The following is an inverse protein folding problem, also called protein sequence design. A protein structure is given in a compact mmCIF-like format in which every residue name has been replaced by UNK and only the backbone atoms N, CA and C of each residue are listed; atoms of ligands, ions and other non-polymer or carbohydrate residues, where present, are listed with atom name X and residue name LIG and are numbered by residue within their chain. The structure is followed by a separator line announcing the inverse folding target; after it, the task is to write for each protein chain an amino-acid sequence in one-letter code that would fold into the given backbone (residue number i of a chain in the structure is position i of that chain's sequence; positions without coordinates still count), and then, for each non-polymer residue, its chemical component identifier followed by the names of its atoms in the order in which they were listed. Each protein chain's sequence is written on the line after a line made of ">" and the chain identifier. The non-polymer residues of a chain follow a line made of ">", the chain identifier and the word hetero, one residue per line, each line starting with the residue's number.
data_IF_453601748771
#
_entry.id   IF_453601748771
#
_cell.length_a   1.000
_cell.length_b   1.000
_cell.length_c   1.000
_cell.angle_alpha   90.00
_cell.angle_beta   90.00
_cell.angle_gamma   90.00
#
_symmetry.space_group_name_H-M   'P 1'
#
loop_
_entity.id
_entity.type
_entity.pdbx_description
1 polymer ?
#
# COMPACT_ATOMS: atom_id res chain seq x y z
N UNK A 1 -7.09 -0.18 -5.47
CA UNK A 1 -5.43 -0.55 -5.21
C UNK A 1 -5.81 -1.74 -6.80
N UNK A 2 -4.24 -2.26 -7.67
CA UNK A 2 -4.67 -2.50 -8.31
C UNK A 2 -4.29 -4.27 -8.13
N UNK A 3 -5.10 -5.17 -8.16
CA UNK A 3 -4.58 -6.42 -8.01
C UNK A 3 -3.66 -7.29 -9.05
N UNK A 4 -2.55 -7.53 -8.61
CA UNK A 4 -1.59 -8.14 -9.62
C UNK A 4 -2.29 -9.25 -10.36
N UNK A 5 -2.62 -9.78 -11.60
CA UNK A 5 -2.79 -10.44 -12.13
C UNK A 5 -1.91 -10.95 -13.47
N UNK A 6 -1.18 -12.08 -12.43
CA UNK A 6 -0.59 -12.37 -13.26
C UNK A 6 -0.65 -13.40 -14.59
N UNK A 7 -0.33 -12.81 -16.16
CA UNK A 7 -0.66 -13.25 -17.04
C UNK A 7 -0.48 -15.37 -17.30
N UNK A 8 -1.02 -15.56 -17.46
CA UNK A 8 -1.18 -17.13 -17.69
C UNK A 8 -0.42 -17.26 -19.08
N UNK A 9 1.82 -17.60 -18.75
CA UNK A 9 2.20 -18.00 -20.00
C UNK A 9 2.29 -19.56 -20.10
N UNK A 10 1.47 -20.12 -21.11
CA UNK A 10 1.33 -21.66 -21.72
C UNK A 10 3.40 -22.27 -21.96
N UNK A 11 3.03 -23.29 -20.93
CA UNK A 11 4.32 -23.82 -20.83
C UNK A 11 4.51 -24.53 -22.49
N UNK A 12 5.39 -23.98 -23.18
CA UNK A 12 6.20 -25.19 -24.22
C UNK A 12 6.86 -26.39 -24.16
N UNK A 13 6.56 -27.38 -24.28
CA UNK A 13 7.05 -29.14 -24.03
C UNK A 13 8.36 -28.93 -24.90
N UNK A 14 9.25 -29.21 -24.32
CA UNK A 14 10.47 -30.14 -25.30
C UNK A 14 10.67 -31.55 -24.80
N UNK A 15 10.95 -31.82 -26.23
CA UNK A 15 11.30 -33.73 -26.86
C UNK A 15 12.25 -34.35 -26.07
N UNK A 16 12.27 -35.59 -25.73
CA UNK A 16 12.83 -36.38 -24.76
C UNK A 16 13.97 -36.64 -25.72
N UNK A 17 15.25 -37.08 -26.16
CA UNK A 17 16.67 -37.72 -26.17
C UNK A 17 17.96 -38.10 -25.33
N UNK A 18 17.36 -39.64 -25.38
CA UNK A 18 18.71 -40.66 -24.41
C UNK A 18 19.67 -40.51 -25.11
N UNK A 19 21.01 -40.85 -24.70
CA UNK A 19 21.86 -41.28 -25.18
C UNK A 19 23.56 -41.30 -24.48
N UNK A 20 23.81 -41.36 -23.19
CA UNK A 20 25.36 -41.90 -23.14
C UNK A 20 25.93 -42.99 -23.88
N UNK A 21 27.39 -42.94 -24.24
CA UNK A 21 28.36 -43.62 -22.94
C UNK A 21 30.03 -42.53 -23.62
N UNK A 22 30.99 -42.78 -23.41
CA UNK A 22 31.36 -43.74 -22.10
C UNK A 22 32.68 -42.63 -21.48
N UNK A 23 33.23 -43.42 -20.35
CA UNK A 23 34.57 -42.89 -19.85
C UNK A 23 36.09 -42.79 -20.44
N UNK A 24 36.68 -41.72 -20.46
CA UNK A 24 38.24 -42.68 -20.75
C UNK A 24 38.91 -41.54 -19.52
N UNK A 25 40.14 -42.62 -19.22
CA UNK A 25 41.26 -42.10 -17.70
C UNK A 25 42.35 -41.44 -18.33
N UNK A 26 43.02 -40.74 -17.76
CA UNK A 26 44.84 -40.69 -17.22
C UNK A 26 45.05 -40.05 -18.49
N UNK A 27 46.43 -39.57 -18.28
CA UNK A 27 47.33 -38.97 -17.13
C UNK A 27 47.87 -37.79 -16.76
N UNK A 28 47.89 -37.86 -15.62
CA UNK A 28 49.35 -36.30 -14.94
C UNK A 28 50.42 -35.46 -15.83
N UNK A 29 50.17 -34.45 -16.23
CA UNK A 29 51.39 -33.61 -16.67
C UNK A 29 51.58 -32.30 -15.47
N UNK A 30 52.94 -32.13 -14.89
CA UNK A 30 53.23 -30.86 -14.20
C UNK A 30 53.71 -30.14 -15.56
N UNK A 31 52.95 -28.80 -14.67
CA UNK A 31 53.51 -27.45 -15.14
C UNK A 31 53.90 -26.26 -14.38
N UNK A 32 54.61 -25.93 -13.94
CA UNK A 32 55.27 -25.13 -12.73
C UNK A 32 54.93 -23.23 -13.39
N UNK A 33 54.74 -22.68 -12.07
CA UNK A 33 54.97 -21.55 -11.78
C UNK A 33 54.78 -20.43 -12.97
N UNK A 34 53.17 -19.77 -12.67
CA UNK A 34 53.53 -18.02 -12.75
C UNK A 34 52.35 -17.77 -11.38
N UNK A 35 52.56 -17.10 -10.42
CA UNK A 35 52.36 -16.48 -9.60
C UNK A 35 51.92 -14.86 -9.82
N UNK A 36 50.82 -15.24 -10.38
CA UNK A 36 50.08 -13.86 -10.28
C UNK A 36 49.98 -13.22 -9.04
N UNK A 37 50.53 -12.23 -8.72
CA UNK A 37 50.42 -11.60 -8.13
C UNK A 37 49.08 -11.39 -7.13
N UNK A 38 48.75 -11.55 -5.95
CA UNK A 38 46.84 -11.82 -5.63
C UNK A 38 46.78 -10.60 -4.94
N UNK A 39 46.18 -9.76 -5.67
CA UNK A 39 45.93 -8.58 -5.43
C UNK A 39 45.90 -8.00 -3.53
N UNK A 40 46.24 -7.35 -3.11
CA UNK A 40 46.20 -7.22 -1.21
C UNK A 40 44.86 -7.33 -1.58
N UNK A 41 43.87 -7.72 -0.57
CA UNK A 41 42.50 -7.46 -0.36
C UNK A 41 42.54 -6.39 0.39
N UNK A 42 41.52 -5.18 -0.04
CA UNK A 42 41.18 -3.94 0.73
C UNK A 42 41.48 -3.93 1.94
N UNK A 43 41.99 -2.99 3.25
CA UNK A 43 41.49 -3.84 4.25
C UNK A 43 39.94 -3.17 4.65
N UNK A 44 39.74 -3.92 6.11
CA UNK A 44 38.09 -4.09 6.24
C UNK A 44 37.23 -3.54 6.12
N UNK A 45 38.17 -1.74 6.73
CA UNK A 45 37.32 -0.93 6.48
C UNK A 45 36.48 -0.25 5.66
N UNK A 46 37.69 -0.11 4.53
CA UNK A 46 37.69 0.31 2.92
C UNK A 46 36.49 -0.56 2.34
N UNK A 47 36.48 -2.17 1.86
CA UNK A 47 35.43 -3.21 2.22
C UNK A 47 34.13 -2.72 2.51
N UNK A 48 33.73 -2.52 3.78
CA UNK A 48 32.48 -2.20 4.31
C UNK A 48 32.29 -1.00 3.93
N UNK A 49 32.63 0.23 3.75
CA UNK A 49 32.13 0.87 3.04
C UNK A 49 31.75 1.14 1.42
N UNK A 50 32.64 0.20 0.77
CA UNK A 50 32.02 0.36 -0.38
C UNK A 50 31.27 -0.34 -0.33
N UNK A 51 30.58 -1.91 0.12
CA UNK A 51 29.04 -2.53 0.09
C UNK A 51 28.45 -1.66 0.63
N UNK A 52 28.24 -0.93 1.64
CA UNK A 52 27.50 -0.17 1.75
C UNK A 52 26.73 1.13 1.37
N UNK A 53 28.07 1.59 0.17
CA UNK A 53 28.25 2.30 -1.14
C UNK A 53 26.80 1.56 -1.75
N UNK A 54 27.26 0.39 -2.12
CA UNK A 54 26.61 -0.70 -2.91
C UNK A 54 25.42 -0.55 -2.49
N UNK A 55 24.77 -0.78 -1.49
CA UNK A 55 23.66 -0.78 -0.58
C UNK A 55 22.93 0.58 -1.24
N UNK A 56 23.53 1.79 -0.59
CA UNK A 56 23.37 2.88 -1.31
C UNK A 56 22.82 3.33 -2.52
N UNK A 57 23.55 2.89 -3.88
CA UNK A 57 23.69 3.14 -5.05
C UNK A 57 22.10 1.55 -5.14
N UNK A 58 22.07 0.77 -5.03
CA UNK A 58 20.76 -0.18 -5.00
C UNK A 58 19.41 0.53 -4.44
N UNK A 59 19.39 1.06 -3.06
CA UNK A 59 18.01 2.18 -2.95
C UNK A 59 17.96 3.52 -3.84
N UNK A 60 19.02 3.72 -4.36
CA UNK A 60 18.73 5.17 -5.17
C UNK A 60 18.21 4.64 -6.87
N UNK A 61 18.80 3.21 -6.97
CA UNK A 61 18.39 2.37 -8.35
C UNK A 61 16.51 2.08 -7.91
N UNK A 62 16.34 1.80 -6.81
CA UNK A 62 15.25 0.95 -6.27
C UNK A 62 15.04 -0.58 -6.46
N UNK A 63 16.57 -0.88 -6.39
CA UNK A 63 16.60 -2.21 -6.38
C UNK A 63 16.56 -3.19 -5.29
N UNK A 64 15.53 -3.34 -5.00
CA UNK A 64 14.69 -4.15 -3.25
C UNK A 64 15.63 -5.45 -3.57
N UNK A 65 15.98 -6.33 -4.46
CA UNK A 65 16.66 -7.63 -4.49
C UNK A 65 17.80 -7.36 -3.74
N UNK A 66 18.33 -6.30 -4.86
CA UNK A 66 19.73 -6.15 -4.37
C UNK A 66 19.98 -5.37 -3.09
N UNK A 67 19.61 -4.38 -2.17
CA UNK A 67 19.74 -4.26 -1.52
C UNK A 67 19.04 -4.88 0.22
N UNK A 68 17.99 -6.21 -0.39
CA UNK A 68 18.15 -7.09 0.55
C UNK A 68 18.96 -8.21 0.65
N UNK A 69 19.78 -8.47 -0.37
CA UNK A 69 20.64 -9.28 -0.58
C UNK A 69 22.11 -9.03 0.24
N UNK A 70 22.27 -7.32 0.40
CA UNK A 70 23.15 -7.10 1.45
C UNK A 70 22.82 -6.84 2.70
N UNK A 71 21.69 -6.59 2.74
CA UNK A 71 20.95 -6.56 4.47
C UNK A 71 21.46 -7.95 4.59
N UNK A 72 20.93 -9.08 4.21
CA UNK A 72 21.12 -10.63 4.42
C UNK A 72 22.59 -10.95 4.61
N UNK A 73 23.18 -10.32 3.85
CA UNK A 73 24.90 -10.73 4.39
C UNK A 73 25.58 -10.16 5.40
N UNK A 74 24.84 -8.86 6.09
CA UNK A 74 25.69 -8.18 7.14
C UNK A 74 25.14 -9.05 7.94
N UNK A 75 24.17 -9.93 8.18
CA UNK A 75 23.63 -11.13 9.25
C UNK A 75 24.36 -11.62 10.30
N UNK A 76 25.86 -11.26 9.85
CA UNK A 76 26.77 -12.33 10.78
C UNK A 76 26.93 -11.28 11.87
N UNK A 77 26.64 -11.72 13.38
CA UNK A 77 26.90 -10.81 14.38
C UNK A 77 28.32 -11.25 14.46
N UNK A 78 29.41 -10.11 13.95
CA UNK A 78 30.74 -10.58 14.40
C UNK A 78 31.20 -9.23 15.02
N UNK A 79 31.81 -9.05 16.38
CA UNK A 79 32.23 -8.02 16.98
C UNK A 79 32.97 -7.22 15.50
N UNK A 80 32.65 -5.72 15.71
CA UNK A 80 33.34 -4.82 15.36
C UNK A 80 33.09 -3.42 16.17
N UNK A 81 32.91 -3.68 17.40
CA UNK A 81 33.26 -2.28 18.03
C UNK A 81 34.98 -2.94 18.23
N UNK A 82 35.14 -1.85 17.26
CA UNK A 82 36.85 -0.93 17.73
C UNK A 82 37.43 0.06 16.78
N UNK A 83 36.53 0.27 16.08
CA UNK A 83 37.08 1.66 15.14
C UNK A 83 35.65 2.46 14.73
N UNK A 84 35.80 3.48 15.78
CA UNK A 84 34.77 4.81 15.54
C UNK A 84 34.36 5.50 14.43
N UNK A 85 34.32 5.04 13.47
CA UNK A 85 34.38 5.52 12.01
C UNK A 85 33.31 5.54 11.16
N UNK A 86 31.82 5.05 12.15
CA UNK A 86 30.33 4.79 11.31
C UNK A 86 29.76 5.45 12.36
N UNK A 87 28.75 6.87 12.41
CA UNK A 87 27.85 7.48 13.21
C UNK A 87 26.94 6.64 13.68
N UNK A 88 27.20 6.00 14.67
CA UNK A 88 26.19 4.84 15.34
C UNK A 88 24.64 4.78 14.72
N UNK A 89 24.12 6.02 14.76
CA UNK A 89 23.02 6.62 13.53
C UNK A 89 22.85 6.53 12.78
N UNK A 90 23.89 6.20 11.86
CA UNK A 90 23.58 6.19 10.16
C UNK A 90 23.34 4.99 9.77
N UNK A 91 23.75 4.51 10.67
CA UNK A 91 23.28 2.45 10.24
C UNK A 91 22.26 2.27 11.06
N UNK A 92 21.08 2.42 11.97
CA UNK A 92 19.97 2.16 11.97
C UNK A 92 19.29 2.83 11.12
N UNK A 93 19.12 4.39 10.82
CA UNK A 93 18.58 4.95 9.53
C UNK A 93 18.33 4.02 8.22
N UNK A 94 19.74 3.87 7.71
CA UNK A 94 20.06 2.98 6.46
C UNK A 94 19.19 1.75 6.31
N UNK A 95 18.81 0.81 7.61
CA UNK A 95 17.88 -0.32 7.78
C UNK A 95 16.68 0.24 6.78
N UNK A 96 16.51 0.98 7.83
CA UNK A 96 14.81 1.38 7.21
C UNK A 96 14.19 1.49 5.72
N UNK A 97 15.52 2.12 5.02
CA UNK A 97 14.98 2.95 3.04
C UNK A 97 15.02 1.65 2.49
N UNK A 98 15.40 0.34 2.51
CA UNK A 98 14.61 -0.67 2.10
C UNK A 98 13.80 -0.51 1.76
N UNK A 99 12.78 -0.22 2.36
CA UNK A 99 11.04 -0.03 2.26
C UNK A 99 11.16 0.97 1.42
N UNK A 100 12.15 1.70 0.95
CA UNK A 100 11.59 3.36 0.06
C UNK A 100 12.34 1.93 -1.11
N UNK A 101 12.56 1.05 -1.45
CA UNK A 101 12.41 -0.03 -3.04
C UNK A 101 11.64 -0.88 -3.26
N UNK A 102 10.89 -0.74 -1.88
CA UNK A 102 9.27 -1.63 -2.29
C UNK A 102 8.42 -1.06 -3.25
N UNK A 103 7.86 -0.08 -3.75
CA UNK A 103 7.41 0.66 -4.54
C UNK A 103 7.50 -0.11 -5.88
N UNK A 104 8.78 0.05 -6.25
CA UNK A 104 9.18 -0.43 -7.53
C UNK A 104 9.27 -1.71 -7.74
N UNK A 105 9.12 -2.85 -6.84
CA UNK A 105 9.69 -4.38 -6.49
C UNK A 105 8.16 -4.92 -7.40
N UNK A 106 8.48 -5.93 -8.33
CA UNK A 106 7.37 -6.52 -9.30
C UNK A 106 7.42 -7.79 -8.54
N UNK A 107 8.16 -8.50 -7.56
CA UNK A 107 7.66 -9.39 -6.69
C UNK A 107 7.65 -8.88 -5.21
N UNK A 108 6.30 -9.17 -4.93
CA UNK A 108 5.92 -9.24 -3.84
C UNK A 108 6.36 -9.92 -2.63
N UNK A 109 7.07 -11.09 -3.46
CA UNK A 109 7.72 -11.98 -1.65
C UNK A 109 8.95 -11.22 -1.82
N UNK A 110 9.37 -10.15 -2.37
CA UNK A 110 10.60 -9.49 -1.95
C UNK A 110 10.20 -8.65 -0.88
N UNK A 111 9.04 -7.89 -0.82
CA UNK A 111 8.90 -7.01 -0.02
C UNK A 111 7.96 -7.55 1.17
N UNK A 112 7.52 -8.63 1.26
CA UNK A 112 7.35 -9.51 2.52
C UNK A 112 8.90 -10.12 2.85
N UNK A 113 9.81 -10.12 2.34
CA UNK A 113 11.04 -10.59 2.86
C UNK A 113 11.41 -9.17 3.28
N UNK A 114 11.40 -8.11 2.77
CA UNK A 114 11.60 -6.55 3.69
C UNK A 114 11.52 -7.06 4.70
N UNK A 115 10.17 -6.75 5.58
CA UNK A 115 9.33 -6.38 6.68
C UNK A 115 9.95 -7.48 7.36
N UNK A 116 10.35 -9.16 7.04
CA UNK A 116 10.07 -9.77 8.06
C UNK A 116 11.64 -9.23 8.43
N UNK A 117 13.15 -9.13 7.74
CA UNK A 117 14.16 -8.95 7.73
C UNK A 117 14.18 -7.96 8.87
N UNK A 118 13.29 -6.44 8.47
CA UNK A 118 13.52 -5.26 9.50
C UNK A 118 12.80 -5.93 11.26
N UNK A 119 11.66 -6.87 10.77
CA UNK A 119 11.03 -7.17 12.14
C UNK A 119 11.80 -8.03 12.80
N UNK A 120 12.78 -8.91 12.51
CA UNK A 120 13.67 -9.50 12.76
C UNK A 120 15.09 -9.27 14.13
N UNK A 121 15.09 -8.01 12.90
CA UNK A 121 16.04 -6.97 13.30
C UNK A 121 15.93 -6.21 14.50
N UNK A 122 14.18 -6.32 14.79
CA UNK A 122 13.93 -5.44 16.33
C UNK A 122 13.20 -3.86 15.69
N UNK A 123 13.61 -3.47 14.11
CA UNK A 123 13.54 -1.93 13.48
C UNK A 123 11.57 -2.28 13.72
N UNK A 124 10.95 -2.88 13.87
CA UNK A 124 9.45 -3.45 13.73
C UNK A 124 8.55 -3.58 14.89
N UNK A 125 8.91 -3.51 15.74
CA UNK A 125 8.29 -4.05 17.36
C UNK A 125 6.48 -3.84 16.90
N UNK A 126 6.27 -3.17 16.27
CA UNK A 126 4.31 -3.00 16.20
C UNK A 126 3.64 -3.00 14.94
N UNK A 127 4.93 -3.86 13.76
CA UNK A 127 4.40 -4.88 12.49
C UNK A 127 3.90 -5.84 13.07
N UNK A 128 2.32 -6.02 12.63
CA UNK A 128 1.48 -7.13 13.12
C UNK A 128 1.32 -7.35 14.47
N UNK A 129 1.61 -6.54 15.07
CA UNK A 129 1.33 -6.58 16.88
C UNK A 129 -0.45 -6.69 16.66
N UNK A 130 -1.05 -6.51 15.79
CA UNK A 130 -2.69 -6.67 15.97
C UNK A 130 -3.37 -7.91 15.05
N UNK A 131 -1.90 -8.53 14.47
CA UNK A 131 -2.96 -9.96 13.39
C UNK A 131 -3.72 -10.56 13.53
N UNK A 132 -3.51 -10.75 15.06
CA UNK A 132 -3.90 -11.84 15.99
C UNK A 132 -5.38 -11.43 16.73
N UNK A 133 -5.32 -10.63 17.01
CA UNK A 133 -6.48 -9.91 17.53
C UNK A 133 -7.59 -9.91 17.06
N UNK A 134 -8.84 -11.17 17.52
CA UNK A 134 -9.78 -11.36 17.78
C UNK A 134 -10.47 -9.79 18.41
N UNK A 135 -10.90 -8.86 17.60
CA UNK A 135 -11.09 -7.72 18.09
C UNK A 135 -12.53 -8.06 19.06
N UNK A 136 -12.05 -7.55 20.55
CA UNK A 136 -13.50 -8.10 21.50
C UNK A 136 -14.37 -7.28 20.65
N UNK A 137 -15.67 -8.19 20.73
CA UNK A 137 -16.67 -7.12 19.79
C UNK A 137 -17.82 -8.42 19.37
N UNK A 138 -19.08 -8.43 19.42
CA UNK A 138 -20.04 -8.45 18.82
C UNK A 138 -19.65 -8.60 17.02
N UNK A 139 -19.70 -9.82 16.55
CA UNK A 139 -19.43 -10.17 15.24
C UNK A 139 -20.87 -10.01 13.94
N UNK A 140 -21.51 -9.67 14.68
CA UNK A 140 -22.93 -8.85 14.18
C UNK A 140 -22.92 -7.68 14.39
N UNK A 141 -22.64 -6.81 13.52
CA UNK A 141 -22.81 -5.26 13.72
C UNK A 141 -23.98 -4.92 13.53
N UNK A 142 -25.00 -4.46 14.30
CA UNK A 142 -26.14 -3.58 13.78
C UNK A 142 -25.80 -2.38 13.26
N UNK A 143 -26.87 -1.66 12.76
CA UNK A 143 -26.75 -0.06 12.81
C UNK A 143 -27.34 0.57 14.12
N UNK A 144 -27.37 0.18 15.08
CA UNK A 144 -27.67 0.38 16.40
C UNK A 144 -26.24 0.42 17.16
N UNK A 145 -25.82 -0.87 16.91
CA UNK A 145 -24.13 -0.95 17.88
C UNK A 145 -23.78 0.23 16.99
N UNK A 146 -23.59 0.05 15.78
CA UNK A 146 -22.22 1.33 14.88
C UNK A 146 -22.82 2.21 15.30
N UNK A 147 -23.71 2.60 15.57
CA UNK A 147 -23.98 4.01 16.35
C UNK A 147 -23.75 4.31 17.79
N UNK A 148 -24.19 3.11 18.56
CA UNK A 148 -23.49 3.10 20.15
C UNK A 148 -22.48 3.43 20.45
N UNK A 149 -21.28 2.88 19.53
CA UNK A 149 -20.03 2.27 19.46
C UNK A 149 -19.28 3.71 19.20
N UNK A 150 -19.36 4.24 17.90
CA UNK A 150 -19.00 5.27 17.61
C UNK A 150 -19.45 6.73 17.80
N UNK A 151 -20.77 6.80 18.26
CA UNK A 151 -21.50 8.11 18.40
C UNK A 151 -22.25 8.70 16.83
N UNK A 152 -21.79 7.67 15.78
CA UNK A 152 -21.74 8.57 14.87
C UNK A 152 -23.17 7.54 13.50
N UNK A 153 -24.05 8.39 12.94
CA UNK A 153 -24.76 7.22 12.22
C UNK A 153 -24.38 6.52 11.09
N UNK A 154 -24.90 5.65 10.85
CA UNK A 154 -23.96 4.26 9.73
C UNK A 154 -24.07 5.00 8.43
N UNK A 155 -24.98 5.94 8.21
CA UNK A 155 -24.65 7.07 6.86
C UNK A 155 -23.91 8.05 6.63
N UNK A 156 -23.13 7.93 7.93
CA UNK A 156 -21.55 9.03 7.83
C UNK A 156 -20.28 8.04 7.65
N UNK A 157 -20.53 6.55 7.26
CA UNK A 157 -19.61 5.90 6.75
C UNK A 157 -19.64 5.12 5.52
N UNK A 158 -20.55 5.88 4.56
CA UNK A 158 -20.90 5.37 3.52
C UNK A 158 -20.56 6.23 2.81
N UNK A 159 -19.77 6.39 1.80
CA UNK A 159 -18.84 7.28 1.09
C UNK A 159 -20.23 8.15 -0.22
N UNK A 160 -19.38 9.42 -0.08
CA UNK A 160 -20.93 10.54 -0.77
C UNK A 160 -20.62 10.00 -2.32
N UNK A 161 -21.96 9.89 -2.50
CA UNK A 161 -22.51 9.32 -4.13
C UNK A 161 -22.94 10.49 -4.62
N UNK A 162 -21.97 11.29 -5.42
CA UNK A 162 -22.21 12.42 -6.25
C UNK A 162 -23.22 12.25 -7.14
N UNK A 163 -23.98 13.45 -7.40
CA UNK A 163 -25.49 13.29 -8.03
C UNK A 163 -26.83 12.95 -7.57
N UNK A 164 -26.30 11.98 -6.51
CA UNK A 164 -27.91 11.08 -5.46
C UNK A 164 -28.58 12.22 -4.61
N UNK A 165 -27.80 12.86 -3.85
CA UNK A 165 -27.98 13.69 -2.74
C UNK A 165 -29.46 14.76 -3.74
N UNK A 166 -30.16 15.33 -2.23
CA UNK A 166 -31.25 16.28 -2.76
C UNK A 166 -30.69 17.93 -2.70
N UNK A 167 -29.66 17.72 -2.22
CA UNK A 167 -29.15 19.59 -3.09
C UNK A 167 -28.10 19.73 -4.15
N UNK A 168 -28.02 18.04 -4.63
CA UNK A 168 -27.00 17.87 -6.14
C UNK A 168 -28.53 18.12 -7.00
N UNK A 169 -29.54 17.60 -6.54
CA UNK A 169 -31.07 17.98 -7.72
C UNK A 169 -31.52 19.11 -8.30
N UNK A 170 -31.01 20.07 -6.66
CA UNK A 170 -31.69 21.54 -6.45
C UNK A 170 -29.95 21.92 -7.50
N UNK A 171 -29.10 22.36 -7.31
CA UNK A 171 -28.11 22.31 -7.75
C UNK A 171 -28.14 22.31 -9.33
N UNK A 172 -28.17 21.39 -9.45
CA UNK A 172 -28.62 21.01 -11.51
C UNK A 172 -29.71 21.47 -12.27
N UNK A 173 -30.86 21.93 -10.91
CA UNK A 173 -32.22 22.77 -11.72
C UNK A 173 -31.78 24.30 -12.00
N UNK A 174 -30.91 24.70 -10.57
CA UNK A 174 -30.45 26.01 -10.82
C UNK A 174 -29.43 26.48 -11.96
N UNK A 175 -27.98 25.36 -11.80
CA UNK A 175 -27.22 25.12 -13.33
C UNK A 175 -28.16 25.32 -14.56
N UNK A 176 -29.04 24.14 -14.78
CA UNK A 176 -29.72 23.94 -16.06
C UNK A 176 -30.83 25.60 -16.38
N UNK A 177 -31.01 26.24 -15.56
CA UNK A 177 -32.10 27.24 -15.06
C UNK A 177 -31.37 28.57 -15.40
N UNK A 178 -29.99 28.63 -14.98
CA UNK A 178 -28.50 29.61 -15.44
C UNK A 178 -28.24 29.87 -16.59
N UNK A 179 -28.33 28.12 -17.39
CA UNK A 179 -28.31 28.37 -18.56
C UNK A 179 -29.02 28.32 -19.72
N UNK A 180 -30.24 28.15 -19.46
CA UNK A 180 -31.17 28.87 -20.17
C UNK A 180 -31.77 30.39 -19.72
N UNK A 181 -31.12 31.42 -18.67
CA UNK A 181 -30.94 32.57 -18.78
C UNK A 181 -30.14 33.12 -19.45
N UNK A 182 -28.63 32.72 -19.46
CA UNK A 182 -27.67 32.98 -20.34
C UNK A 182 -27.77 32.64 -21.73
N UNK A 183 -28.55 31.39 -22.04
CA UNK A 183 -29.04 31.47 -23.47
C UNK A 183 -30.17 32.74 -23.84
N UNK A 184 -30.98 33.09 -23.41
CA UNK A 184 -32.25 33.67 -23.54
C UNK A 184 -31.37 35.37 -23.67
N UNK A 185 -30.56 35.23 -23.22
CA UNK A 185 -29.74 36.63 -23.17
C UNK A 185 -28.62 36.64 -24.40
N UNK A 186 -28.22 36.16 -24.90
CA UNK A 186 -28.10 35.86 -26.47
C UNK A 186 -26.36 35.50 -26.14
N UNK A 187 -25.62 34.69 -25.05
CA UNK A 187 -24.56 34.29 -24.77
C UNK A 187 -24.73 32.77 -24.77
N UNK A 188 -23.88 32.49 -26.30
CA UNK A 188 -23.97 31.01 -26.41
C UNK A 188 -22.52 30.39 -25.70
N UNK A 189 -23.19 29.82 -24.61
CA UNK A 189 -22.09 29.06 -23.60
C UNK A 189 -21.91 27.26 -24.17
N UNK A 190 -23.58 26.91 -25.24
CA UNK A 190 -23.05 25.48 -25.48
C UNK A 190 -22.01 24.60 -25.92
N UNK A 191 -21.18 25.83 -27.12
CA UNK A 191 -19.65 24.87 -27.36
C UNK A 191 -19.01 24.51 -26.52
N UNK A 192 -18.59 25.63 -25.48
CA UNK A 192 -17.97 25.49 -23.72
C UNK A 192 -18.31 24.68 -23.22
N UNK A 193 -19.82 24.73 -23.11
CA UNK A 193 -19.97 23.27 -22.08
C UNK A 193 -19.83 21.62 -22.55
N UNK A 194 -19.68 21.70 -24.09
CA UNK A 194 -19.66 20.87 -24.70
C UNK A 194 -18.22 20.26 -24.80
N UNK A 195 -17.31 21.30 -24.78
CA UNK A 195 -16.06 20.96 -24.66
C UNK A 195 -15.47 20.36 -23.91
N UNK A 196 -16.35 21.02 -22.16
CA UNK A 196 -15.85 20.73 -20.55
C UNK A 196 -16.77 19.06 -20.76
N UNK A 197 -17.68 19.00 -21.07
CA UNK A 197 -18.40 17.57 -20.97
C UNK A 197 -17.43 16.47 -21.54
N UNK A 198 -16.87 16.90 -22.83
CA UNK A 198 -16.39 16.50 -23.36
C UNK A 198 -15.13 15.95 -22.83
N UNK A 199 -14.44 16.80 -22.52
CA UNK A 199 -13.16 16.50 -22.03
C UNK A 199 -13.52 15.77 -20.81
N UNK A 200 -14.55 16.07 -20.09
CA UNK A 200 -14.19 15.23 -18.26
C UNK A 200 -15.01 13.46 -18.87
N UNK A 201 -16.32 13.52 -19.68
CA UNK A 201 -15.69 12.08 -20.63
C UNK A 201 -14.72 11.46 -20.68
N UNK A 202 -13.79 11.88 -21.86
CA UNK A 202 -12.89 11.12 -22.31
C UNK A 202 -11.73 11.40 -20.76
N UNK A 203 -11.83 11.66 -19.82
CA UNK A 203 -10.85 11.70 -18.83
C UNK A 203 -11.39 10.68 -18.18
N UNK A 204 -12.69 10.17 -17.90
CA UNK A 204 -13.86 9.60 -17.24
C UNK A 204 -13.52 7.95 -17.99
N UNK A 205 -13.67 8.08 -19.15
CA UNK A 205 -13.74 6.67 -19.74
C UNK A 205 -12.37 6.06 -20.31
N UNK A 206 -11.21 6.90 -20.07
CA UNK A 206 -9.67 7.07 -20.84
C UNK A 206 -9.12 6.77 -19.93
N UNK A 207 -9.15 7.64 -19.10
CA UNK A 207 -8.32 7.97 -17.71
C UNK A 207 -8.84 7.75 -16.74
N UNK A 208 -9.84 7.35 -16.08
CA UNK A 208 -10.33 6.92 -15.14
C UNK A 208 -10.70 8.39 -14.15
N UNK A 209 -10.86 9.19 -14.89
CA UNK A 209 -10.82 10.43 -13.76
C UNK A 209 -10.08 10.77 -13.45
N UNK A 210 -8.58 10.77 -13.87
CA UNK A 210 -7.18 11.22 -13.38
C UNK A 210 -6.97 12.21 -13.28
N UNK A 211 -7.28 13.02 -14.65
CA UNK A 211 -6.57 14.56 -14.45
C UNK A 211 -8.26 15.55 -13.90
N UNK A 212 -9.02 15.06 -13.91
CA UNK A 212 -10.21 15.58 -12.81
C UNK A 212 -9.85 15.25 -11.38
N UNK A 213 -9.13 14.63 -11.08
CA UNK A 213 -9.14 13.97 -9.37
C UNK A 213 -7.28 14.45 -8.93
N UNK A 214 -6.75 15.01 -10.33
CA UNK A 214 -5.53 15.35 -10.24
C UNK A 214 -5.87 17.47 -9.68
N UNK A 215 -6.81 17.84 -10.83
CA UNK A 215 -7.18 18.93 -10.23
C UNK A 215 -8.05 19.22 -8.95
N UNK A 216 -8.96 18.45 -8.42
CA UNK A 216 -8.93 18.51 -7.21
C UNK A 216 -8.48 18.05 -5.91
N UNK A 217 -7.19 17.35 -6.39
CA UNK A 217 -6.25 17.21 -5.76
C UNK A 217 -5.60 18.30 -4.83
N UNK A 218 -5.17 19.47 -5.56
CA UNK A 218 -4.83 20.78 -5.41
C UNK A 218 -5.63 21.35 -4.66
N UNK A 219 -7.02 21.27 -4.64
CA UNK A 219 -7.73 21.77 -3.59
C UNK A 219 -7.22 21.55 -1.65
N UNK A 220 -6.63 22.52 -0.97
CA UNK A 220 -6.16 21.96 0.08
C UNK A 220 -7.30 20.98 0.82
N UNK A 221 -8.66 21.49 1.45
CA UNK A 221 -9.63 20.63 2.10
C UNK A 221 -9.98 19.08 1.55
N UNK A 222 -9.42 18.78 0.41
CA UNK A 222 -9.83 17.76 0.09
C UNK A 222 -8.42 17.06 0.05
N UNK A 223 -7.39 17.60 -0.41
CA UNK A 223 -5.87 16.86 -0.02
C UNK A 223 -6.08 16.57 1.15
N UNK A 224 -5.96 17.30 2.42
CA UNK A 224 -5.89 16.92 3.99
C UNK A 224 -6.79 15.69 4.26
N UNK A 225 -7.63 15.63 3.16
CA UNK A 225 -8.83 14.22 3.65
C UNK A 225 -7.97 12.77 2.94
N UNK A 226 -7.35 13.36 1.88
CA UNK A 226 -7.33 12.41 1.19
C UNK A 226 -6.17 11.19 1.71
N UNK A 227 -5.45 12.38 2.66
CA UNK A 227 -3.97 12.09 3.32
C UNK A 227 -4.59 11.01 4.43
N UNK A 228 -5.40 11.61 4.98
CA UNK A 228 -6.27 10.87 6.60
C UNK A 228 -6.84 10.06 5.64
N UNK A 229 -7.26 9.39 4.93
CA UNK A 229 -7.73 8.36 4.41
C UNK A 229 -6.66 7.07 3.99
N UNK A 230 -5.85 7.94 3.49
CA UNK A 230 -4.36 6.81 3.27
C UNK A 230 -3.52 6.83 4.57
N UNK A 231 -3.00 7.32 4.93
CA UNK A 231 -3.26 7.11 6.19
C UNK A 231 -4.12 5.96 7.51
N UNK A 232 -5.06 5.95 7.13
CA UNK A 232 -5.90 4.88 7.55
C UNK A 232 -5.51 3.87 7.14
N UNK A 233 -5.19 3.48 6.10
CA UNK A 233 -4.97 2.60 5.21
C UNK A 233 -3.73 1.98 5.43
N UNK A 234 -2.76 2.93 5.71
CA UNK A 234 -1.28 2.54 6.17
C UNK A 234 -1.33 1.89 7.30
N UNK A 235 -2.07 2.58 7.99
CA UNK A 235 -1.83 2.35 9.74
C UNK A 235 -2.61 0.90 10.18
N UNK A 236 -3.45 0.71 9.34
CA UNK A 236 -4.49 -0.40 9.74
C UNK A 236 -3.33 -1.71 9.29
N UNK A 237 -3.13 -1.40 7.87
CA UNK A 237 -2.18 -2.27 7.13
C UNK A 237 -1.14 -2.94 8.16
N UNK A 238 -0.58 -1.79 8.16
CA UNK A 238 0.94 -2.58 8.75
C UNK A 238 0.86 -2.92 10.56
N UNK A 239 -0.10 -2.74 11.12
CA UNK A 239 -0.72 -3.18 12.63
C UNK A 239 -1.09 -4.28 12.33
N UNK A 240 -1.78 -4.82 11.29
CA UNK A 240 -2.84 -5.78 10.93
C UNK A 240 -1.48 -6.59 10.34
N UNK A 241 -0.53 -6.40 10.21
CA UNK A 241 1.15 -7.20 9.09
C UNK A 241 1.07 -7.26 7.94
N UNK A 242 0.02 -6.82 7.31
CA UNK A 242 0.33 -6.48 6.03
C UNK A 242 1.46 -5.68 5.57
N UNK A 243 2.55 -6.41 5.00
CA UNK A 243 3.60 -5.37 3.85
C UNK A 243 2.96 -4.65 2.94
N UNK A 244 3.52 -3.21 2.94
CA UNK A 244 3.26 -2.16 2.33
C UNK A 244 4.16 -2.27 1.27
N UNK A 245 3.51 -2.09 0.15
CA UNK A 245 4.76 -2.21 -0.76
C UNK A 245 4.46 -0.58 -0.87
N UNK A 246 3.72 0.47 -1.04
CA UNK A 246 4.39 1.68 -1.01
C UNK A 246 2.67 3.01 -0.93
N UNK A 247 3.01 3.97 -0.81
CA UNK A 247 1.36 4.89 -0.60
C UNK A 247 1.72 5.59 -1.62
N UNK A 248 0.66 5.96 -2.69
CA UNK A 248 0.69 6.72 -3.96
C UNK A 248 -0.55 7.90 -3.78
N UNK A 249 -0.26 8.69 -3.41
CA UNK A 249 -0.76 10.02 -3.50
C UNK A 249 -0.97 11.10 -4.44
N UNK A 250 -0.55 10.50 -5.44
CA UNK A 250 -0.57 11.43 -6.87
C UNK A 250 -1.78 10.47 -7.67
N UNK A 251 -2.88 10.75 -8.22
CA UNK A 251 -3.50 10.44 -9.32
C UNK A 251 -2.52 10.13 -10.77
N UNK A 252 -1.42 11.09 -11.07
CA UNK A 252 -1.00 10.92 -12.15
C UNK A 252 0.32 10.10 -12.43
N UNK A 253 0.65 9.74 -11.07
CA UNK A 253 1.49 8.57 -10.65
C UNK A 253 0.97 7.12 -10.25
N UNK A 254 -0.24 7.28 -9.83
CA UNK A 254 -0.92 6.04 -10.19
C UNK A 254 -1.34 5.57 -11.29
N UNK A 255 -1.58 6.56 -12.22
CA UNK A 255 -2.12 5.92 -13.68
C UNK A 255 -0.78 5.35 -14.36
N UNK A 256 0.52 6.17 -14.35
CA UNK A 256 1.62 5.54 -14.76
C UNK A 256 1.79 4.33 -14.11
N UNK A 257 1.57 3.38 -12.76
CA UNK A 257 1.89 2.91 -12.32
C UNK A 257 0.79 1.48 -12.80
N UNK A 258 -0.33 2.18 -13.92
CA UNK A 258 -1.46 1.41 -14.49
C UNK A 258 -2.32 0.39 -13.22
N UNK A 259 -2.82 1.41 -12.24
CA UNK A 259 -3.22 2.04 -11.42
C UNK A 259 -4.44 2.95 -12.05
N UNK A 260 -5.88 2.76 -11.94
CA UNK A 260 -6.63 3.72 -12.60
C UNK A 260 -6.86 4.54 -11.45
N UNK A 261 -6.25 5.67 -12.00
CA UNK A 261 -6.33 6.69 -11.61
C UNK A 261 -6.40 7.71 -10.30
N UNK A 262 -6.59 7.04 -9.61
CA UNK A 262 -6.75 7.03 -8.16
C UNK A 262 -5.34 6.73 -7.02
N UNK A 263 -5.23 7.83 -6.10
CA UNK A 263 -4.37 7.90 -5.37
C UNK A 263 -5.08 6.25 -4.09
N UNK A 264 -3.74 5.72 -4.02
CA UNK A 264 -3.57 4.43 -2.84
C UNK A 264 -3.06 3.62 -2.16
N UNK A 265 -3.24 3.21 -1.01
CA UNK A 265 -1.77 2.52 -0.32
C UNK A 265 -1.96 0.89 -1.28
N UNK A 266 -0.87 0.48 -1.26
CA UNK A 266 -0.46 -1.15 -1.77
C UNK A 266 0.14 -1.72 -0.67
N UNK A 267 -0.93 -3.05 -0.02
CA UNK A 267 -0.32 -3.83 0.49
C UNK A 267 -0.38 -5.37 -0.09
N UNK A 268 0.17 -5.94 0.18
CA UNK A 268 0.30 -7.89 0.52
C UNK A 268 0.42 -8.32 1.23
N UNK A 269 -0.45 -9.92 1.14
CA UNK A 269 0.17 -10.76 2.07
C UNK A 269 -0.11 -11.76 1.96
N UNK A 270 0.68 -12.89 1.49
CA UNK A 270 1.33 -13.71 1.07
C UNK A 270 -0.02 -15.04 1.27
N UNK A 271 -0.81 -15.32 2.21
CA UNK A 271 -1.27 -16.41 2.87
C UNK A 271 -2.98 -15.88 2.09
N UNK A 272 -3.09 -14.75 1.89
CA UNK A 272 -4.33 -14.23 1.53
C UNK A 272 -4.35 -14.40 -0.19
N UNK A 273 -3.40 -13.72 -0.90
CA UNK A 273 -2.87 -14.31 -2.19
C UNK A 273 -2.99 -15.58 -2.58
N UNK A 274 -2.71 -16.41 -2.25
CA UNK A 274 -3.40 -17.63 -2.40
C UNK A 274 -4.24 -18.51 -1.97
N UNK A 275 -4.23 -18.30 -0.84
CA UNK A 275 -6.11 -18.43 -0.31
C UNK A 275 -7.13 -17.84 -1.59
N UNK A 276 -6.99 -16.82 -2.03
CA UNK A 276 -7.82 -15.59 -3.02
C UNK A 276 -7.89 -16.37 -3.83
N UNK A 277 -6.39 -17.20 -4.53
CA UNK A 277 -6.15 -17.88 -5.53
C UNK A 277 -7.09 -18.83 -5.87
N UNK A 278 -7.30 -19.47 -4.64
CA UNK A 278 -7.99 -21.27 -4.40
C UNK A 278 -9.86 -20.70 -4.66
N UNK A 279 -10.09 -19.17 -4.42
CA UNK A 279 -11.12 -19.11 -4.50
C UNK A 279 -11.69 -19.12 -2.72
N UNK A 280 -11.02 -19.26 -2.09
CA UNK A 280 -11.29 -19.47 -0.52
C UNK A 280 -10.35 -17.96 0.40
N UNK A 281 -11.52 -17.85 1.61
CA UNK A 281 -10.28 -16.73 2.47
C UNK A 281 -10.62 -17.54 3.92
N UNK A 282 -8.96 -17.87 4.74
CA UNK A 282 -9.60 -17.79 5.77
C UNK A 282 -10.43 -16.84 6.49
N UNK A 283 -11.53 -17.08 7.28
CA UNK A 283 -12.23 -16.05 8.33
C UNK A 283 -11.14 -14.92 8.49
N UNK A 284 -10.01 -15.01 9.50
CA UNK A 284 -8.81 -14.38 9.67
C UNK A 284 -8.42 -13.12 8.88
N UNK A 285 -8.10 -14.34 7.33
CA UNK A 285 -7.29 -13.46 6.42
C UNK A 285 -8.32 -12.37 5.60
N UNK A 286 -10.02 -13.28 5.97
CA UNK A 286 -10.82 -12.12 4.76
C UNK A 286 -11.09 -10.57 6.20
N UNK A 287 -11.12 -11.12 7.15
CA UNK A 287 -11.48 -9.76 8.46
C UNK A 287 -10.12 -8.72 8.26
N UNK A 288 -8.62 -9.35 8.27
CA UNK A 288 -7.62 -8.37 8.15
C UNK A 288 -7.83 -7.76 6.93
N UNK A 289 -8.56 -7.83 5.31
CA UNK A 289 -8.65 -7.48 4.18
C UNK A 289 -9.51 -6.49 4.39
N UNK A 290 -10.44 -6.68 4.84
CA UNK A 290 -12.08 -6.07 5.36
C UNK A 290 -11.81 -4.93 5.97
N UNK A 291 -10.65 -4.95 7.27
CA UNK A 291 -10.34 -3.98 7.91
C UNK A 291 -9.21 -2.93 7.16
N UNK A 292 -8.52 -3.04 6.67
CA UNK A 292 -7.37 -2.41 5.52
C UNK A 292 -8.59 -1.42 4.41
N UNK A 293 -9.37 -2.36 3.78
CA UNK A 293 -9.95 -1.71 3.09
C UNK A 293 -10.90 -0.51 3.58
N UNK A 294 -11.81 -1.23 4.71
CA UNK A 294 -12.47 0.08 5.16
C UNK A 294 -11.66 0.85 6.21
N UNK A 295 -10.79 0.65 6.72
CA UNK A 295 -9.48 2.05 7.17
C UNK A 295 -9.61 3.42 6.86
N UNK A 296 -9.72 3.38 5.39
CA UNK A 296 -9.66 4.94 5.06
C UNK A 296 -10.96 5.69 5.10
N UNK A 297 -12.49 4.59 4.98
CA UNK A 297 -13.45 5.16 5.27
C UNK A 297 -13.80 5.58 6.60
N UNK A 298 -13.20 4.54 8.02
CA UNK A 298 -12.95 4.56 9.06
C UNK A 298 -12.12 6.24 9.76
N UNK A 299 -10.94 6.47 9.55
CA UNK A 299 -10.15 7.18 9.37
C UNK A 299 -11.02 8.85 9.01
N UNK A 300 -11.48 8.88 8.07
CA UNK A 300 -12.44 10.01 7.33
C UNK A 300 -13.09 10.37 8.50
N UNK A 301 -14.06 9.16 9.23
CA UNK A 301 -15.55 9.27 9.69
C UNK A 301 -14.60 9.91 11.30
N UNK A 302 -13.87 9.57 11.92
CA UNK A 302 -13.02 9.41 12.91
C UNK A 302 -12.47 11.30 13.12
N UNK A 303 -11.96 11.82 12.26
CA UNK A 303 -11.74 13.10 11.99
C UNK A 303 -12.63 14.25 11.65
N UNK A 304 -13.09 13.69 10.24
CA UNK A 304 -14.54 14.93 9.88
C UNK A 304 -15.88 14.40 10.26
N UNK A 305 -16.49 13.21 10.89
CA UNK A 305 -17.72 13.01 11.76
C UNK A 305 -18.49 12.60 9.99
N UNK A 306 -17.84 12.45 8.97
CA UNK A 306 -18.39 11.84 7.92
C UNK A 306 -17.32 11.48 6.61
N UNK A 307 -17.57 10.14 6.15
CA UNK A 307 -16.57 9.76 5.01
C UNK A 307 -17.25 10.21 3.71
N UNK A 308 -16.50 10.99 2.62
CA UNK A 308 -16.45 11.53 1.92
C UNK A 308 -16.25 10.36 0.27
N UNK A 309 -14.38 9.80 0.73
CA UNK A 309 -13.86 9.31 -0.06
C UNK A 309 -14.05 7.57 0.16
N UNK A 310 -13.89 6.59 -0.77
CA UNK A 310 -13.86 4.84 -0.21
C UNK A 310 -14.51 4.12 -1.55
N UNK A 311 -15.18 4.76 -2.37
CA UNK A 311 -15.82 3.69 -3.21
C UNK A 311 -15.04 3.00 -3.90
N UNK A 312 -13.86 3.26 -4.25
CA UNK A 312 -13.28 2.01 -5.08
C UNK A 312 -12.91 1.03 -4.20
N UNK A 313 -12.97 1.44 -2.80
CA UNK A 313 -12.50 0.01 -1.41
C UNK A 313 -13.65 -0.81 -0.64
N UNK A 314 -14.77 0.03 -1.45
CA UNK A 314 -16.00 -0.76 -1.42
C UNK A 314 -16.14 -1.86 -2.51
N UNK A 315 -16.07 -1.24 -3.60
CA UNK A 315 -16.10 -1.89 -4.96
C UNK A 315 -15.22 -3.00 -5.00
N UNK A 316 -13.90 -2.79 -4.33
CA UNK A 316 -12.65 -3.65 -4.16
C UNK A 316 -13.36 -5.06 -3.32
N UNK A 317 -14.30 -4.53 -2.19
CA UNK A 317 -14.39 -5.50 -0.92
C UNK A 317 -15.53 -6.45 -1.67
N UNK A 318 -16.56 -5.46 -2.43
CA UNK A 318 -17.65 -5.99 -3.01
C UNK A 318 -17.26 -7.05 -4.47
N UNK A 319 -16.03 -7.10 -5.15
CA UNK A 319 -15.59 -7.72 -5.73
C UNK A 319 -14.97 -9.40 -5.18
N UNK A 320 -14.37 -8.83 -4.05
CA UNK A 320 -13.67 -10.23 -3.04
C UNK A 320 -14.66 -10.93 -3.08
N UNK A 321 -15.75 -10.00 -2.28
CA UNK A 321 -16.68 -11.11 -1.28
C UNK A 321 -17.71 -11.82 -2.88
N UNK A 322 -17.62 -11.31 -4.17
CA UNK A 322 -18.28 -12.35 -5.28
C UNK A 322 -17.43 -13.12 -5.48
N UNK A 323 -15.85 -13.36 -5.46
CA UNK A 323 -15.28 -13.92 -6.11
C UNK A 323 -14.98 -15.53 -4.58
N UNK A 324 -15.31 -14.86 -3.36
CA UNK A 324 -15.29 -16.26 -2.48
C UNK A 324 -16.20 -17.55 -2.82
N UNK A 325 -15.73 -18.43 -2.63
CA UNK A 325 -16.21 -19.90 -3.22
C UNK A 325 -16.76 -20.73 -1.56
N UNK A 326 -18.31 -20.39 -0.93
CA UNK A 326 -19.50 -19.42 -1.62
C UNK A 326 -19.29 -18.19 -1.47
N UNK A 327 -20.39 -17.19 -2.77
CA UNK A 327 -20.10 -16.27 -2.49
C UNK A 327 -20.86 -15.67 -1.41
N UNK A 328 -20.92 -14.74 -0.92
CA UNK A 328 -21.34 -13.70 0.42
C UNK A 328 -22.63 -13.35 -0.04
N UNK A 329 -23.62 -13.35 0.69
CA UNK A 329 -25.18 -12.91 0.92
C UNK A 329 -25.04 -11.33 0.93
N UNK A 330 -25.92 -10.59 0.58
CA UNK A 330 -25.76 -9.18 0.79
C UNK A 330 -25.83 -8.85 2.19
N UNK A 331 -26.49 -9.45 2.84
CA UNK A 331 -26.65 -9.34 4.34
C UNK A 331 -25.34 -10.21 4.76
N UNK A 332 -24.64 -10.91 4.77
CA UNK A 332 -23.19 -11.53 5.22
C UNK A 332 -22.46 -9.81 5.01
N UNK A 333 -22.39 -9.91 3.44
CA UNK A 333 -21.23 -8.30 3.22
C UNK A 333 -21.64 -6.87 3.19
N UNK A 334 -23.07 -6.85 3.91
CA UNK A 334 -23.19 -5.57 5.00
C UNK A 334 -22.78 -5.44 6.48
N UNK A 335 -23.35 -7.03 6.52
CA UNK A 335 -22.62 -6.77 8.11
C UNK A 335 -21.11 -6.95 8.31
N UNK A 336 -20.34 -7.87 7.55
CA UNK A 336 -18.92 -7.39 7.21
C UNK A 336 -18.01 -6.43 7.33
N UNK A 337 -18.86 -5.63 6.21
CA UNK A 337 -18.34 -3.58 5.98
C UNK A 337 -18.71 -3.27 7.43
N UNK A 338 -19.68 -3.33 8.02
CA UNK A 338 -20.20 -2.52 9.28
C UNK A 338 -18.96 -3.15 10.23
N UNK A 339 -18.73 -4.46 10.65
CA UNK A 339 -17.72 -4.70 11.66
C UNK A 339 -16.15 -4.07 11.30
N UNK A 340 -15.72 -4.43 10.14
CA UNK A 340 -14.65 -3.74 9.31
C UNK A 340 -14.73 -2.72 9.78
N UNK A 341 -15.91 -1.58 9.36
CA UNK A 341 -15.43 -0.38 9.73
C UNK A 341 -15.35 -0.45 11.28
N UNK A 342 -16.38 -0.72 12.08
CA UNK A 342 -16.12 -0.28 13.78
C UNK A 342 -14.79 -0.75 13.98
N UNK A 343 -14.17 -1.69 13.51
CA UNK A 343 -12.91 -2.30 13.62
C UNK A 343 -11.76 -1.12 13.71
N UNK A 344 -11.67 -0.80 12.47
CA UNK A 344 -10.91 -0.35 12.06
C UNK A 344 -10.74 1.14 12.40
N UNK A 345 -12.22 2.05 12.77
CA UNK A 345 -12.07 2.65 13.58
C UNK A 345 -11.84 2.76 14.61
N UNK A 346 -12.33 1.96 15.71
CA UNK A 346 -11.41 1.41 17.01
C UNK A 346 -10.27 0.98 17.13
N UNK A 347 -8.89 0.63 16.36
CA UNK A 347 -8.20 1.01 16.02
C UNK A 347 -7.50 1.93 15.69
N UNK A 348 -7.88 2.98 14.63
CA UNK A 348 -7.75 4.29 14.56
C UNK A 348 -8.21 5.02 15.57
N UNK A 349 -8.59 5.09 16.42
CA UNK A 349 -8.91 5.96 17.47
C UNK A 349 -7.91 5.49 18.75
N UNK A 350 -7.90 4.22 19.04
CA UNK A 350 -6.91 4.00 20.28
C UNK A 350 -5.31 4.23 19.79
N UNK A 351 -4.80 3.96 18.43
CA UNK A 351 -3.76 4.61 18.15
C UNK A 351 -3.87 6.19 17.06
N UNK A 352 -4.62 7.01 17.79
CA UNK A 352 -4.73 8.13 17.34
C UNK A 352 -3.68 9.13 17.06
N UNK A 353 -2.36 9.33 17.86
CA UNK A 353 -1.19 9.63 18.14
C UNK A 353 -0.30 9.44 16.80
N UNK A 354 -0.17 7.55 16.39
CA UNK A 354 0.11 7.02 15.16
C UNK A 354 -0.26 7.45 13.68
N UNK A 355 -1.67 7.81 14.04
CA UNK A 355 -2.41 7.59 12.71
C UNK A 355 -1.83 9.75 12.38
N UNK A 356 -2.39 10.26 12.98
CA UNK A 356 -1.69 11.67 13.15
C UNK A 356 0.03 11.90 12.94
N UNK A 357 0.89 11.32 13.20
CA UNK A 357 2.04 11.26 12.73
C UNK A 357 2.18 10.43 11.39
N UNK A 358 1.60 9.66 11.00
CA UNK A 358 1.80 8.97 9.38
C UNK A 358 1.17 10.16 8.42
N UNK A 359 -0.15 10.91 8.94
CA UNK A 359 -0.62 11.73 8.50
C UNK A 359 0.36 13.06 7.45
N UNK A 360 0.96 13.49 9.07
CA UNK A 360 1.73 14.44 8.86
C UNK A 360 3.34 14.19 7.81
N UNK A 361 3.69 12.65 8.31
CA UNK A 361 4.51 12.56 7.38
C UNK A 361 4.52 12.16 6.01
N UNK A 362 3.08 11.91 5.59
CA UNK A 362 2.53 11.82 4.10
C UNK A 362 2.38 13.34 3.58
N UNK A 363 1.94 14.17 4.56
CA UNK A 363 1.83 15.61 3.99
C UNK A 363 2.96 16.18 3.94
N UNK A 364 4.33 16.34 4.47
CA UNK A 364 5.71 16.18 3.91
C UNK A 364 5.94 16.03 2.96
N UNK A 365 5.72 14.76 2.73
CA UNK A 365 6.47 14.00 1.40
C UNK A 365 6.81 13.11 1.76
N UNK A 366 7.21 12.60 2.60
CA UNK A 366 8.61 11.61 3.08
C UNK A 366 8.12 10.33 2.66
N UNK A 367 9.01 9.56 2.15
CA UNK A 367 9.40 8.22 1.94
C UNK A 367 8.63 7.47 2.93
N UNK A 368 8.18 5.78 2.56
CA UNK A 368 7.57 4.93 3.45
C UNK A 368 8.63 4.79 4.83
N UNK A 369 9.92 4.64 4.67
CA UNK A 369 10.35 4.00 5.34
C UNK A 369 10.38 5.44 6.73
N UNK A 370 10.41 6.42 6.31
CA UNK A 370 10.16 7.52 7.49
C UNK A 370 8.44 7.34 8.01
N UNK A 371 8.05 7.22 6.85
CA UNK A 371 6.41 7.15 7.36
C UNK A 371 5.87 5.89 8.43
N UNK A 372 6.77 5.15 8.22
CA UNK A 372 6.52 3.52 9.12
C UNK A 372 7.17 4.09 10.75
N UNK A 373 8.50 4.87 10.39
CA UNK A 373 9.31 5.68 11.56
C UNK A 373 8.62 6.18 12.89
N UNK A 374 8.03 6.90 11.93
CA UNK A 374 7.05 7.63 12.79
C UNK A 374 6.08 7.26 13.75
N UNK A 375 5.74 6.47 12.58
CA UNK A 375 4.34 5.20 13.30
C UNK A 375 5.44 4.79 14.55
N UNK A 376 6.12 4.09 14.17
CA UNK A 376 7.12 3.10 15.62
C UNK A 376 7.36 4.07 16.45
N UNK A 377 7.64 5.60 16.57
CA UNK A 377 8.16 6.68 17.48
C UNK A 377 6.82 6.75 18.28
N UNK A 378 5.67 7.46 17.42
CA UNK A 378 4.66 7.88 17.70
C UNK A 378 3.98 6.62 18.78
N UNK A 379 3.81 5.01 18.12
CA UNK A 379 3.52 4.71 19.25
C UNK A 379 4.38 4.27 20.59
N UNK A 380 5.64 4.22 20.29
CA UNK A 380 6.69 3.93 21.65
C UNK A 380 6.25 4.87 23.16
N UNK A 381 6.17 6.44 22.54
CA UNK A 381 5.62 7.41 22.98
C UNK A 381 4.59 7.19 24.05
N UNK A 382 3.94 6.11 23.81
CA UNK A 382 2.84 6.21 24.41
C UNK A 382 2.51 5.26 25.20
N UNK A 383 3.50 4.78 25.84
CA UNK A 383 3.95 3.78 26.48
C UNK A 383 4.26 4.31 28.05
#
# INVERSE_FOLDING_TARGET
>A
MALCASSLHLKAIPPPNLFSPPTFSRPSSRASYLRLERGKAAPPASRALREWREYEEAVKRKDLASALRFLKSQSVPGDFDEVGMYPYGKSEERNWEVLDTCLSADDMKLVTSAYALLKDRGFLPNFGKFRSIVLEGPREVTPTVLKSSTGLEVTRFSPKKWGLDRTSSALLVAFLGGVSVLLSQGIDIRPNLAVILGLAFVDSVFLGGSCLAQISSYWPPYRRRILVHEAGHLLTAYLMGCPIRGVILDPIVAMQMGIQGQAGTQFWDDKMDKELAEGRLSGTAFDRYSMVLFAGIAAEALIYGDAEGGENDENMFRSLCVLLEPPLSVSQMSNQARWAVLQSYNLLKWHKQAHRAAVNALDSGYSLSMVIRQIEEAMSSQK
#
